data_IF_841356835405
#
_entry.id   IF_841356835405
#
_cell.length_a   1.000
_cell.length_b   1.000
_cell.length_c   1.000
_cell.angle_alpha   90.00
_cell.angle_beta   90.00
_cell.angle_gamma   90.00
#
_symmetry.space_group_name_H-M   'P 1'
#
loop_
_entity.id
_entity.type
_entity.pdbx_description
1 polymer ?
#
# COMPACT_ATOMS: atom_id res chain seq x y z
N UNK A 1 -12.27 -69.49 2.19
CA UNK A 1 -12.14 -68.60 1.65
C UNK A 1 -13.07 -67.24 2.51
N UNK A 2 -12.12 -66.51 3.26
CA UNK A 2 -12.49 -65.46 4.25
C UNK A 2 -11.65 -63.69 3.42
N UNK A 3 -13.09 -63.69 3.31
CA UNK A 3 -12.64 -61.70 2.81
C UNK A 3 -12.19 -60.96 3.86
N UNK A 4 -11.51 -60.33 3.88
CA UNK A 4 -11.17 -59.61 4.85
C UNK A 4 -11.44 -57.92 4.50
N UNK A 5 -11.93 -57.82 4.60
CA UNK A 5 -12.66 -56.02 5.36
C UNK A 5 -11.64 -54.99 5.68
N UNK A 6 -11.25 -54.01 4.75
CA UNK A 6 -10.32 -53.06 4.84
C UNK A 6 -10.82 -51.74 5.92
N UNK A 7 -10.89 -51.67 6.92
CA UNK A 7 -11.76 -50.16 7.76
C UNK A 7 -10.47 -49.45 7.08
N UNK A 8 -11.29 -48.22 6.43
CA UNK A 8 -10.56 -46.98 6.04
C UNK A 8 -10.91 -46.22 7.95
N UNK A 9 -9.67 -46.00 8.15
CA UNK A 9 -9.68 -44.58 9.60
C UNK A 9 -9.25 -43.32 8.72
N UNK A 10 -10.40 -42.61 9.30
CA UNK A 10 -10.56 -41.00 8.53
C UNK A 10 -9.59 -40.05 9.74
N UNK A 11 -8.53 -40.07 9.07
CA UNK A 11 -7.38 -38.98 9.73
C UNK A 11 -7.63 -37.68 9.67
N UNK A 12 -8.98 -37.03 10.54
CA UNK A 12 -9.27 -35.54 10.93
C UNK A 12 -7.80 -35.09 11.28
N UNK A 13 -7.23 -34.22 10.40
CA UNK A 13 -6.62 -33.51 10.85
C UNK A 13 -6.94 -32.25 12.01
N UNK A 14 -6.57 -32.22 12.90
CA UNK A 14 -6.43 -31.01 13.87
C UNK A 14 -6.05 -29.97 13.50
N UNK A 15 -6.32 -29.11 13.10
CA UNK A 15 -5.66 -27.59 13.11
C UNK A 15 -5.75 -27.29 14.74
N UNK A 16 -4.23 -27.12 14.60
CA UNK A 16 -3.71 -26.62 16.19
C UNK A 16 -3.99 -24.64 16.11
N UNK A 17 -5.25 -24.76 17.00
CA UNK A 17 -5.54 -23.78 17.56
C UNK A 17 -4.05 -22.92 18.54
N UNK A 18 -3.27 -22.46 18.21
CA UNK A 18 -2.62 -22.02 19.26
C UNK A 18 -2.32 -20.79 19.13
N UNK A 19 -2.66 -19.51 19.33
CA UNK A 19 -2.20 -18.35 19.51
C UNK A 19 -3.64 -17.89 20.21
N UNK A 20 -3.75 -17.45 21.64
CA UNK A 20 -4.53 -16.81 22.05
C UNK A 20 -3.79 -15.87 23.04
N UNK A 21 -3.48 -14.62 22.44
CA UNK A 21 -3.36 -13.40 23.58
C UNK A 21 -1.81 -12.55 23.11
N UNK A 22 -2.24 -11.76 22.33
CA UNK A 22 -1.94 -10.40 22.21
C UNK A 22 -2.56 -9.66 20.68
N UNK A 23 -3.23 -8.64 21.13
CA UNK A 23 -3.93 -8.29 19.88
C UNK A 23 -2.87 -7.41 19.34
N UNK A 24 -2.06 -8.69 18.19
CA UNK A 24 -0.93 -7.86 17.53
C UNK A 24 -1.67 -6.30 16.26
N UNK A 25 -1.31 -5.33 17.40
CA UNK A 25 -1.87 -4.05 16.34
C UNK A 25 -1.22 -4.12 15.13
N UNK A 26 -0.03 -5.23 14.65
CA UNK A 26 0.52 -4.75 13.30
C UNK A 26 0.26 -6.02 12.19
N UNK A 27 -1.07 -6.68 12.26
CA UNK A 27 -1.52 -7.64 11.74
C UNK A 27 -2.26 -7.54 10.49
N UNK A 28 -1.55 -7.39 9.13
CA UNK A 28 -2.85 -7.08 7.82
C UNK A 28 -3.68 -7.56 7.63
N UNK A 29 -4.17 -7.04 7.16
CA UNK A 29 -6.12 -7.80 6.52
C UNK A 29 -5.92 -8.68 5.48
N UNK A 30 -5.81 -9.99 5.02
CA UNK A 30 -5.56 -10.77 3.96
C UNK A 30 -6.76 -11.08 3.24
N UNK A 31 -6.97 -10.89 2.22
CA UNK A 31 -7.91 -10.57 1.47
C UNK A 31 -8.28 -11.44 0.17
N UNK A 32 -8.99 -11.91 -0.54
CA UNK A 32 -8.93 -12.78 -1.34
C UNK A 32 -9.05 -11.25 -2.53
N UNK A 33 -8.99 -11.74 -3.96
CA UNK A 33 -9.56 -10.57 -5.29
C UNK A 33 -11.00 -10.35 -5.40
N UNK A 34 -11.55 -10.56 -4.45
CA UNK A 34 -12.96 -9.89 -4.54
C UNK A 34 -13.20 -9.34 -2.89
N UNK A 35 -12.16 -8.74 -2.78
CA UNK A 35 -11.94 -8.17 -1.15
C UNK A 35 -12.52 -8.83 -0.28
N UNK A 36 -12.50 -9.88 -0.20
CA UNK A 36 -13.01 -10.68 0.84
C UNK A 36 -12.04 -11.14 2.08
N UNK A 37 -12.15 -10.65 3.42
CA UNK A 37 -11.13 -10.87 4.21
C UNK A 37 -11.29 -12.78 4.47
N UNK A 38 -10.01 -13.27 4.19
CA UNK A 38 -9.90 -14.72 4.65
C UNK A 38 -8.73 -14.94 5.57
N UNK A 39 -8.25 -14.04 6.28
CA UNK A 39 -7.19 -14.07 7.11
C UNK A 39 -6.64 -12.93 7.78
N UNK A 40 -5.56 -12.99 8.69
CA UNK A 40 -4.82 -12.10 9.25
C UNK A 40 -3.22 -12.68 9.00
N UNK A 41 -2.46 -11.50 8.33
CA UNK A 41 -1.17 -12.22 9.37
C UNK A 41 -0.06 -11.01 9.83
N UNK A 42 1.39 -11.03 10.02
CA UNK A 42 2.15 -10.02 10.70
C UNK A 42 2.86 -9.51 9.35
N UNK A 43 2.76 -8.05 9.29
CA UNK A 43 3.35 -7.34 7.82
C UNK A 43 4.54 -8.02 7.86
N UNK A 44 5.31 -8.58 8.68
CA UNK A 44 6.85 -9.06 8.14
C UNK A 44 6.24 -9.91 7.13
N UNK A 45 5.78 -11.53 7.69
CA UNK A 45 5.39 -12.54 7.06
C UNK A 45 4.55 -12.10 5.64
N UNK A 46 3.46 -10.86 5.53
CA UNK A 46 2.80 -10.88 4.36
C UNK A 46 3.89 -10.17 3.21
N UNK A 47 5.22 -9.90 3.37
CA UNK A 47 6.28 -9.63 2.30
C UNK A 47 6.67 -10.96 2.35
N UNK A 48 7.06 -11.59 3.07
CA UNK A 48 8.35 -13.19 2.99
C UNK A 48 7.89 -13.29 1.26
N UNK A 49 9.53 -13.89 0.56
CA UNK A 49 8.88 -14.83 -0.59
C UNK A 49 8.21 -13.63 -1.71
N UNK A 50 7.02 -14.37 -2.32
CA UNK A 50 6.17 -13.24 -3.58
C UNK A 50 5.06 -12.93 -2.94
N UNK A 51 5.26 -12.78 -1.13
CA UNK A 51 3.62 -11.84 -0.21
C UNK A 51 2.53 -12.85 -0.43
N UNK A 52 1.87 -12.20 0.30
CA UNK A 52 0.93 -12.73 0.56
C UNK A 52 -0.18 -11.39 0.08
N UNK A 53 -1.28 -11.77 -0.50
CA UNK A 53 -2.15 -10.91 -0.80
C UNK A 53 -3.32 -10.20 0.66
N UNK A 54 -3.08 -8.80 0.36
CA UNK A 54 -3.47 -7.97 1.88
C UNK A 54 -4.01 -7.31 1.27
N UNK A 55 -4.88 -6.14 1.79
CA UNK A 55 -5.34 -4.77 1.50
C UNK A 55 -4.71 -3.89 2.22
N UNK A 56 -4.10 -3.12 1.38
CA UNK A 56 -3.62 -1.97 1.30
C UNK A 56 -4.77 -0.49 0.71
N UNK A 57 -3.82 0.58 0.75
CA UNK A 57 -4.08 2.17 0.50
C UNK A 57 -2.89 2.88 0.10
N UNK A 58 -3.57 3.68 -0.96
CA UNK A 58 -2.87 4.80 -1.70
C UNK A 58 -3.29 6.05 -1.68
N UNK A 59 -2.69 7.13 -1.26
CA UNK A 59 -2.82 8.55 -1.14
C UNK A 59 -1.81 9.69 -2.22
N UNK A 60 -2.85 10.11 -2.76
CA UNK A 60 -1.96 11.16 -3.88
C UNK A 60 -2.71 12.68 -3.00
N UNK A 61 -1.47 13.01 -2.51
CA UNK A 61 -2.24 14.62 -2.08
C UNK A 61 -1.16 15.36 -2.54
N UNK A 62 -2.27 16.36 -2.98
CA UNK A 62 -1.68 17.78 -4.01
C UNK A 62 -2.12 18.84 -3.04
N UNK A 63 -1.07 19.63 -3.51
CA UNK A 63 -1.17 21.26 -2.71
C UNK A 63 -2.02 22.11 -3.48
N UNK A 64 -2.33 23.39 -3.18
CA UNK A 64 -3.44 24.16 -4.15
C UNK A 64 -3.28 24.81 -5.11
N UNK A 65 -1.75 24.36 -5.37
CA UNK A 65 -1.18 24.80 -7.28
C UNK A 65 -1.18 23.36 -8.05
N UNK A 66 -1.58 22.57 -7.48
CA UNK A 66 -2.02 21.02 -8.26
C UNK A 66 -0.79 20.46 -8.26
N UNK A 67 0.15 20.67 -7.52
CA UNK A 67 1.64 19.63 -7.29
C UNK A 67 1.30 18.16 -6.60
N UNK A 68 2.01 17.25 -6.88
CA UNK A 68 1.80 16.42 -6.39
C UNK A 68 2.67 16.01 -4.94
N UNK A 69 2.64 16.04 -4.12
CA UNK A 69 3.47 15.57 -2.93
C UNK A 69 4.29 14.36 -3.29
N UNK A 70 5.00 14.15 -3.77
CA UNK A 70 6.14 12.74 -3.33
C UNK A 70 7.17 12.13 -2.58
N UNK A 71 7.37 11.30 -2.11
CA UNK A 71 7.86 11.13 -0.66
C UNK A 71 8.89 9.98 -1.51
N UNK A 72 10.38 10.35 -0.75
CA UNK A 72 11.79 9.27 -0.56
C UNK A 72 11.15 8.28 0.74
N UNK A 73 11.17 7.07 0.55
CA UNK A 73 11.06 6.10 1.37
C UNK A 73 12.22 5.99 2.35
N UNK A 74 12.48 6.09 3.77
CA UNK A 74 13.10 5.98 4.83
C UNK A 74 14.33 4.93 3.93
N UNK A 75 15.59 5.38 4.44
CA UNK A 75 16.31 4.33 4.17
C UNK A 75 16.49 2.59 4.96
N UNK A 76 15.63 2.96 6.18
CA UNK A 76 15.55 1.54 6.95
C UNK A 76 14.31 0.94 6.43
N UNK A 77 13.45 1.42 5.87
CA UNK A 77 12.31 0.38 4.58
C UNK A 77 13.18 -0.65 4.52
N UNK A 78 12.65 -1.92 4.97
CA UNK A 78 12.54 -3.01 4.28
C UNK A 78 12.94 -3.67 2.84
N UNK A 79 11.66 -2.68 2.17
CA UNK A 79 11.58 -3.32 0.78
C UNK A 79 11.75 -1.72 0.55
N UNK A 80 12.23 -1.59 -1.37
CA UNK A 80 12.67 -0.25 -1.66
C UNK A 80 12.84 0.79 -1.12
N UNK A 81 14.25 0.38 -0.27
CA UNK A 81 14.76 2.21 0.45
C UNK A 81 14.92 2.87 -0.02
N UNK A 82 15.12 4.09 0.28
CA UNK A 82 15.46 5.62 -0.66
C UNK A 82 14.65 5.42 -2.06
N UNK A 83 13.78 4.59 -2.56
CA UNK A 83 13.13 4.85 -3.67
C UNK A 83 11.98 6.16 -3.58
N UNK A 84 11.67 6.53 -4.58
CA UNK A 84 10.72 7.83 -4.51
C UNK A 84 9.15 6.88 -4.77
N UNK A 85 8.31 7.48 -3.96
CA UNK A 85 6.79 6.85 -4.04
C UNK A 85 6.04 7.90 -4.13
N UNK A 86 4.38 7.65 -3.97
CA UNK A 86 3.44 8.69 -3.57
C UNK A 86 3.20 8.92 -2.43
N UNK A 87 2.24 9.60 -2.09
CA UNK A 87 2.75 10.72 -0.89
C UNK A 87 2.62 9.52 0.40
N UNK A 88 1.85 8.82 0.42
CA UNK A 88 1.52 8.15 1.58
C UNK A 88 1.15 6.14 1.09
N UNK A 89 1.58 5.75 1.35
CA UNK A 89 1.04 4.04 1.64
C UNK A 89 0.84 3.32 2.69
N UNK A 90 0.27 2.37 2.86
CA UNK A 90 -0.44 1.95 4.01
C UNK A 90 -1.31 0.89 4.28
N UNK A 91 -1.47 0.29 5.19
CA UNK A 91 -2.71 -0.92 5.27
C UNK A 91 -3.52 -0.36 7.01
N UNK A 92 -4.92 -1.03 6.52
CA UNK A 92 -5.79 -0.84 7.52
C UNK A 92 -5.55 -1.93 8.81
N UNK A 93 -5.49 -1.06 9.96
CA UNK A 93 -5.17 -2.69 10.87
C UNK A 93 -6.64 -3.25 10.96
N UNK A 94 -6.61 -4.86 11.46
CA UNK A 94 -7.69 -5.31 11.90
C UNK A 94 -8.59 -4.98 12.89
N UNK A 95 -9.60 -4.32 12.22
CA UNK A 95 -11.01 -4.04 12.69
C UNK A 95 -10.97 -2.31 11.86
N UNK A 96 -10.11 -1.88 11.45
CA UNK A 96 -10.08 -0.14 11.28
C UNK A 96 -10.64 -0.49 9.44
N UNK A 97 -11.72 0.78 9.87
CA UNK A 97 -12.42 1.09 8.35
C UNK A 97 -11.04 1.78 7.52
N UNK A 98 -11.22 2.09 6.06
CA UNK A 98 -10.10 2.63 5.45
C UNK A 98 -10.62 4.53 5.79
N UNK A 99 -11.43 4.60 5.77
CA UNK A 99 -11.30 6.78 6.53
C UNK A 99 -10.72 6.19 7.78
N UNK A 100 -10.57 5.37 8.66
CA UNK A 100 -9.64 5.87 9.86
C UNK A 100 -8.28 5.51 9.24
N UNK A 101 -8.42 3.96 8.92
CA UNK A 101 -7.03 4.14 8.39
C UNK A 101 -5.95 5.32 7.91
N UNK A 102 -6.85 5.73 7.06
CA UNK A 102 -6.15 6.77 6.02
C UNK A 102 -5.63 8.05 6.65
N UNK A 103 -6.59 8.42 7.32
CA UNK A 103 -6.16 9.64 8.37
C UNK A 103 -5.28 9.32 9.13
N UNK A 104 -5.22 8.22 10.15
CA UNK A 104 -4.12 7.84 10.94
C UNK A 104 -2.72 8.45 10.21
N UNK A 105 -2.71 7.30 8.95
CA UNK A 105 -1.34 7.23 8.35
C UNK A 105 -1.31 8.71 7.88
N UNK A 106 -2.00 9.81 7.04
CA UNK A 106 -1.31 11.02 6.74
C UNK A 106 -0.77 11.97 7.91
N UNK A 107 -1.72 11.95 9.26
CA UNK A 107 -1.42 12.38 10.24
C UNK A 107 0.11 11.83 10.90
N UNK A 108 0.05 10.47 10.76
CA UNK A 108 1.45 9.67 11.74
C UNK A 108 2.58 10.01 10.53
N UNK A 109 2.52 10.13 9.00
CA UNK A 109 3.49 10.11 8.05
C UNK A 109 3.75 11.57 7.52
N UNK A 110 3.03 12.14 7.77
CA UNK A 110 2.95 13.77 6.83
C UNK A 110 2.55 14.70 7.83
N UNK A 111 1.86 14.81 8.86
CA UNK A 111 1.12 15.66 10.05
C UNK A 111 0.09 16.24 9.66
N UNK A 112 -0.98 15.78 8.94
CA UNK A 112 -1.53 16.49 7.79
C UNK A 112 -2.89 15.88 8.25
N UNK A 113 -4.54 16.36 7.80
CA UNK A 113 -5.18 15.83 7.24
C UNK A 113 -6.33 16.97 6.23
N UNK A 114 -6.43 16.03 5.61
CA UNK A 114 -7.73 16.34 4.36
C UNK A 114 -8.59 15.07 3.91
N UNK A 115 -9.60 15.87 3.44
CA UNK A 115 -10.38 15.03 2.59
C UNK A 115 -9.70 14.35 1.69
N UNK A 116 -10.28 12.72 1.79
CA UNK A 116 -9.95 12.05 0.44
C UNK A 116 -11.30 11.76 -0.75
N UNK A 117 -10.67 11.57 -1.99
CA UNK A 117 -11.51 11.10 -2.56
C UNK A 117 -11.02 9.65 -2.97
N UNK A 118 -12.07 8.50 -3.06
CA UNK A 118 -11.74 7.57 -4.18
C UNK A 118 -11.45 7.58 -5.19
N UNK A 119 -10.69 7.35 -5.95
CA UNK A 119 -10.54 6.76 -7.63
C UNK A 119 -11.11 5.67 -7.89
N UNK A 120 -10.15 4.60 -7.51
CA UNK A 120 -10.16 2.71 -8.13
C UNK A 120 -9.73 1.59 -7.10
N UNK A 121 -9.74 1.01 -7.45
CA UNK A 121 -9.25 -0.15 -6.37
C UNK A 121 -8.04 -1.44 -7.54
N UNK A 122 -7.07 -1.50 -7.25
CA UNK A 122 -6.25 -2.39 -8.26
C UNK A 122 -5.36 -3.81 -7.25
N UNK A 123 -5.25 -4.11 -7.89
CA UNK A 123 -4.62 -5.42 -7.62
C UNK A 123 -3.11 -5.70 -8.26
N UNK A 124 -2.13 -5.88 -7.61
CA UNK A 124 -0.59 -5.94 -7.85
C UNK A 124 0.36 -6.90 -7.11
N UNK A 125 1.17 -7.00 -7.85
CA UNK A 125 2.64 -7.63 -7.32
C UNK A 125 3.92 -7.40 -7.63
N UNK A 126 4.55 -7.40 -6.98
CA UNK A 126 5.96 -6.29 -7.33
C UNK A 126 7.39 -7.29 -6.34
N UNK A 127 7.82 -8.18 -7.04
CA UNK A 127 9.14 -8.74 -6.22
C UNK A 127 10.45 -7.32 -5.91
N UNK A 128 10.65 -7.10 -4.87
CA UNK A 128 12.15 -6.44 -4.61
C UNK A 128 13.53 -6.90 -4.64
N UNK A 129 13.46 -8.26 -4.07
CA UNK A 129 14.51 -8.84 -4.32
C UNK A 129 14.35 -10.73 -3.59
N UNK A 130 15.60 -10.95 -3.10
CA UNK A 130 15.31 -12.22 -2.62
C UNK A 130 14.94 -11.82 -0.72
N UNK A 131 14.55 -10.41 -0.43
CA UNK A 131 14.33 -10.00 0.84
C UNK A 131 12.70 -10.23 0.89
N UNK A 132 12.10 -10.06 -0.23
CA UNK A 132 10.56 -9.99 0.11
C UNK A 132 9.97 -9.25 -1.21
N UNK A 133 8.23 -9.09 -1.03
CA UNK A 133 7.83 -8.18 -2.20
C UNK A 133 6.62 -7.80 -1.23
N UNK A 134 5.69 -7.25 -2.41
CA UNK A 134 4.62 -6.49 -2.20
C UNK A 134 3.54 -7.47 -2.69
N UNK A 135 1.77 -7.58 -2.24
CA UNK A 135 0.97 -8.25 -2.94
C UNK A 135 0.28 -7.85 -2.29
N UNK A 136 -0.17 -6.81 -2.79
CA UNK A 136 -1.84 -5.86 -2.01
C UNK A 136 -3.17 -5.71 -3.27
N UNK A 137 -4.10 -5.87 -2.43
CA UNK A 137 -5.26 -5.02 -3.19
C UNK A 137 -5.43 -3.65 -2.36
N UNK A 138 -4.86 -2.64 -3.07
CA UNK A 138 -4.96 -1.25 -2.97
C UNK A 138 -6.07 -0.60 -3.22
N UNK A 139 -6.41 0.44 -2.46
CA UNK A 139 -7.51 1.11 -2.81
C UNK A 139 -6.40 2.54 -2.69
N UNK A 140 -6.61 2.69 -3.89
CA UNK A 140 -5.87 4.43 -4.51
C UNK A 140 -7.16 5.85 -3.94
N UNK A 141 -6.38 6.75 -3.51
CA UNK A 141 -7.23 7.97 -3.31
C UNK A 141 -6.59 9.06 -3.60
N UNK A 142 -7.45 10.08 -3.87
CA UNK A 142 -6.68 11.62 -4.03
C UNK A 142 -7.45 12.52 -3.09
N UNK A 143 -6.44 13.87 -2.35
CA UNK A 143 -6.88 14.56 -1.61
C UNK A 143 -6.11 15.80 -2.23
N UNK A 144 -6.56 17.16 -1.54
CA UNK A 144 -5.36 18.34 -1.95
C UNK A 144 -6.08 18.92 -0.14
N UNK A 145 -4.55 19.23 0.06
CA UNK A 145 -3.93 19.82 1.51
C UNK A 145 -3.24 21.12 1.22
N UNK A 146 -3.30 22.17 2.05
CA UNK A 146 -2.79 23.49 2.47
C UNK A 146 -2.00 23.41 3.21
N UNK A 147 -2.27 22.59 4.47
CA UNK A 147 -1.22 22.48 5.62
C UNK A 147 -0.06 22.04 5.26
N UNK A 148 1.28 22.63 6.03
CA UNK A 148 2.17 22.70 5.94
C UNK A 148 2.52 21.07 6.56
N UNK A 149 3.31 20.00 5.55
CA UNK A 149 4.00 19.24 5.80
C UNK A 149 4.91 19.04 6.96
N UNK A 150 4.63 18.08 7.75
CA UNK A 150 5.52 17.62 8.43
C UNK A 150 5.78 15.88 8.61
N UNK A 151 6.96 15.70 8.20
CA UNK A 151 7.01 14.40 7.73
C UNK A 151 8.00 13.43 8.93
N UNK A 152 7.71 12.20 9.35
CA UNK A 152 7.97 11.36 10.23
C UNK A 152 9.39 10.57 9.63
N UNK A 153 10.68 11.17 9.78
CA UNK A 153 12.03 11.02 9.25
C UNK A 153 12.09 9.45 9.18
N UNK A 154 11.71 8.26 10.40
CA UNK A 154 11.50 7.17 10.23
C UNK A 154 11.09 6.49 8.97
N UNK A 155 9.74 7.32 8.57
CA UNK A 155 9.14 6.92 7.34
C UNK A 155 10.00 7.46 6.22
N UNK A 156 9.87 8.92 5.87
CA UNK A 156 10.33 9.72 5.09
C UNK A 156 11.18 9.95 5.15
N UNK A 157 12.84 9.58 3.99
CA UNK A 157 13.92 10.67 3.74
C UNK A 157 14.01 11.60 3.19
N UNK A 158 13.07 11.97 2.66
CA UNK A 158 12.75 13.14 1.99
C UNK A 158 11.39 13.14 1.32
N UNK A 159 11.32 14.64 0.94
CA UNK A 159 9.90 15.09 -0.06
C UNK A 159 10.33 16.25 -0.76
N UNK A 160 9.18 16.15 -1.65
CA UNK A 160 9.19 17.40 -2.70
C UNK A 160 7.55 17.56 -3.15
N UNK A 161 7.21 18.98 -3.61
CA UNK A 161 6.17 19.02 -4.95
C UNK A 161 6.70 18.93 -5.88
N UNK A 162 5.87 18.09 -6.71
CA UNK A 162 6.14 17.69 -8.02
C UNK A 162 4.87 18.34 -9.43
N UNK A 163 5.38 19.00 -9.98
CA UNK A 163 4.14 19.61 -11.31
C UNK A 163 3.69 17.93 -12.01
N UNK A 164 2.46 17.59 -12.16
CA UNK A 164 2.23 16.23 -12.93
C UNK A 164 2.63 16.03 -14.24
N UNK A 165 2.50 17.25 -14.93
CA UNK A 165 3.49 17.03 -16.12
C UNK A 165 4.99 16.78 -16.24
N UNK A 166 5.83 17.48 -15.77
CA UNK A 166 7.04 16.59 -15.05
C UNK A 166 7.20 15.35 -14.34
N UNK A 167 6.57 15.22 -13.31
CA UNK A 167 6.12 13.67 -12.98
C UNK A 167 5.92 12.81 -14.26
N UNK A 168 5.15 12.75 -14.86
CA UNK A 168 4.95 12.17 -16.41
C UNK A 168 6.09 12.09 -17.14
N UNK A 169 6.54 12.92 -17.53
CA UNK A 169 7.97 13.36 -18.17
C UNK A 169 9.09 12.32 -17.29
N UNK A 170 9.28 12.06 -15.98
CA UNK A 170 10.20 11.77 -15.42
C UNK A 170 10.15 10.23 -15.34
N UNK A 171 8.76 9.94 -15.29
CA UNK A 171 8.63 8.34 -15.56
C UNK A 171 8.50 7.73 -16.92
N UNK A 172 8.46 8.67 -17.56
CA UNK A 172 8.61 8.18 -19.49
C UNK A 172 9.91 8.10 -19.46
N UNK A 173 10.74 9.24 -18.99
CA UNK A 173 12.45 9.26 -19.71
C UNK A 173 13.18 8.39 -18.80
N UNK A 174 12.77 7.92 -17.46
CA UNK A 174 13.55 6.90 -16.83
C UNK A 174 14.83 7.38 -16.18
N UNK A 175 14.24 8.70 -15.43
CA UNK A 175 14.91 9.68 -15.46
C UNK A 175 16.47 9.68 -14.42
N UNK A 176 17.46 9.80 -15.48
CA UNK A 176 19.17 9.10 -14.60
C UNK A 176 19.34 9.36 -13.19
N UNK A 177 19.03 8.45 -12.66
CA UNK A 177 19.24 8.16 -11.17
C UNK A 177 17.72 8.46 -10.21
N UNK A 178 16.87 8.57 -10.89
CA UNK A 178 15.87 8.88 -9.76
C UNK A 178 14.93 7.25 -9.82
N UNK A 179 14.64 6.16 -8.86
CA UNK A 179 13.65 5.40 -8.78
C UNK A 179 12.49 5.24 -8.34
N UNK A 180 11.09 5.20 -9.12
CA UNK A 180 10.38 4.74 -8.28
C UNK A 180 9.89 3.54 -7.76
N UNK A 181 9.20 3.40 -7.07
CA UNK A 181 8.44 2.43 -6.55
C UNK A 181 7.31 1.46 -7.57
N UNK A 182 7.73 0.41 -7.72
CA UNK A 182 6.31 0.27 -8.83
C UNK A 182 5.22 0.04 -8.64
N UNK A 183 4.43 0.07 -7.48
CA UNK A 183 3.06 0.46 -7.32
C UNK A 183 2.60 1.49 -7.90
N UNK A 184 3.41 3.15 -7.44
CA UNK A 184 3.20 4.29 -7.87
C UNK A 184 3.32 4.65 -9.35
N UNK A 185 4.44 4.05 -9.55
CA UNK A 185 4.91 3.73 -11.59
C UNK A 185 3.20 3.42 -12.05
N UNK A 186 2.45 2.01 -11.53
CA UNK A 186 1.64 1.87 -12.11
C UNK A 186 0.17 2.21 -11.96
N UNK A 187 0.06 2.93 -10.54
CA UNK A 187 -0.89 4.23 -10.30
C UNK A 187 -0.91 5.63 -10.76
N UNK A 188 0.65 5.91 -11.26
CA UNK A 188 0.45 7.46 -12.03
C UNK A 188 0.02 7.23 -13.41
N UNK A 189 0.74 5.97 -13.78
CA UNK A 189 -0.10 5.70 -15.10
C UNK A 189 -1.90 5.88 -15.56
N UNK A 190 -2.26 4.98 -14.59
CA UNK A 190 -3.78 5.13 -14.52
C UNK A 190 -4.52 6.00 -14.19
N UNK A 191 -3.88 7.02 -12.99
CA UNK A 191 -4.08 8.12 -12.60
C UNK A 191 -4.82 9.09 -14.06
N UNK A 192 -3.41 9.19 -14.43
CA UNK A 192 -3.39 10.36 -15.58
C UNK A 192 -4.08 9.75 -17.18
N UNK A 193 -4.13 8.61 -17.36
CA UNK A 193 -4.86 8.04 -18.35
C UNK A 193 -6.37 8.01 -17.87
N UNK A 194 -6.91 7.62 -16.47
CA UNK A 194 -7.88 7.92 -16.40
C UNK A 194 -8.75 9.06 -15.84
N UNK A 195 -8.16 9.24 -14.66
CA UNK A 195 -8.30 10.20 -13.83
C UNK A 195 -7.87 12.01 -13.64
N UNK A 196 -7.14 11.94 -15.18
CA UNK A 196 -6.30 13.22 -15.32
C UNK A 196 -7.62 14.51 -14.75
N UNK A 197 -8.40 14.68 -15.72
CA UNK A 197 -9.35 15.69 -15.25
C UNK A 197 -9.82 15.95 -13.96
N UNK A 198 -10.04 15.00 -13.16
CA UNK A 198 -9.83 14.77 -11.46
C UNK A 198 -8.50 15.55 -11.13
N UNK A 199 -7.53 15.47 -11.36
CA UNK A 199 -6.11 15.85 -11.24
C UNK A 199 -6.32 17.17 -11.58
N UNK A 200 -6.22 17.37 -12.54
CA UNK A 200 -6.45 18.92 -13.40
C UNK A 200 -7.38 19.83 -12.64
N UNK A 201 -8.41 19.36 -11.98
CA UNK A 201 -9.33 20.09 -11.23
C UNK A 201 -9.38 20.48 -9.94
N UNK A 202 -7.76 19.70 -9.32
CA UNK A 202 -7.40 20.39 -7.72
C UNK A 202 -6.75 21.44 -7.62
N UNK A 203 -6.18 22.29 -9.00
CA UNK A 203 -5.78 23.45 -9.01
C UNK A 203 -6.84 24.42 -8.74
N UNK A 204 -6.48 25.21 -7.59
CA UNK A 204 -7.31 26.29 -6.75
C UNK A 204 -7.11 27.48 -8.10
#
# INVERSE_FOLDING_TARGET
>A
MTVNEVVASNGTARVASGDTGAVQTDALILVDAADRVVGRLSKTRCHEGKGVLHRAFSLMIFNTAGDLLIQQRSASKRLWPLYWSNSCCSHPRSGEDMETATRRRLQEELGIACPLQFLYKFQYQAQFDATGSEHELCSVFIGSCAEPIAVDPNEISAWRWIDPYELESQLLTSAAGVKFTPWFTMEWVRIWRDHRDTVLALRA
#
